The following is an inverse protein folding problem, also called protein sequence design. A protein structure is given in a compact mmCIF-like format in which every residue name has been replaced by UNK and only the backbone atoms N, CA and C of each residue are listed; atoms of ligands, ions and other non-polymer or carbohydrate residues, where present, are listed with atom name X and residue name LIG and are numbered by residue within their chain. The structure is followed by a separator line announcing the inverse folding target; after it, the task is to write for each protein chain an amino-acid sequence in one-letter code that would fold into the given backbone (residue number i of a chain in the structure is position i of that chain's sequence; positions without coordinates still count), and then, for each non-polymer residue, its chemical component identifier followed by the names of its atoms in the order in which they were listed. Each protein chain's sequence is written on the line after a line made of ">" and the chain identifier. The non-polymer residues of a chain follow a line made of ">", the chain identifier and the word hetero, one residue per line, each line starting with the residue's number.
data_IF_000975113229
#
_entry.id   IF_000975113229
#
_cell.length_a   1.000
_cell.length_b   1.000
_cell.length_c   1.000
_cell.angle_alpha   90.00
_cell.angle_beta   90.00
_cell.angle_gamma   90.00
#
_symmetry.space_group_name_H-M   'P 1'
#
loop_
_entity.id
_entity.type
_entity.pdbx_description
1 polymer ?
#
# COMPACT_ATOMS: atom_id res chain seq x y z
N UNK A 1 2.58 27.18 20.55
CA UNK A 1 2.21 26.52 19.49
C UNK A 1 0.49 26.25 19.36
N UNK A 2 -0.36 26.35 18.34
CA UNK A 2 -1.37 26.18 18.28
C UNK A 2 -1.82 25.08 17.54
N UNK A 3 -2.91 24.20 17.96
CA UNK A 3 -3.49 23.13 17.54
C UNK A 3 -3.24 22.84 16.15
N UNK A 4 -3.93 23.43 15.32
CA UNK A 4 -3.38 24.20 13.67
C UNK A 4 -1.97 23.93 13.65
N UNK A 5 -1.20 24.69 13.94
CA UNK A 5 0.02 24.86 13.65
C UNK A 5 1.02 23.17 13.90
N UNK A 6 0.25 22.43 15.04
CA UNK A 6 0.66 21.26 15.53
C UNK A 6 -0.14 20.55 14.16
N UNK A 7 -1.18 20.35 14.17
CA UNK A 7 -1.59 19.57 12.38
C UNK A 7 -0.71 19.60 11.71
N UNK A 8 -0.36 21.17 11.03
CA UNK A 8 0.22 21.21 9.73
C UNK A 8 1.78 20.59 10.17
N UNK A 9 2.79 20.79 11.38
CA UNK A 9 3.54 20.23 11.23
C UNK A 9 3.60 18.46 11.19
N UNK A 10 2.40 18.18 11.82
CA UNK A 10 2.24 16.71 11.66
C UNK A 10 1.96 15.74 10.48
N UNK A 11 0.77 16.57 9.84
CA UNK A 11 0.82 16.57 8.29
C UNK A 11 1.53 16.85 7.18
N UNK A 12 2.65 17.56 7.54
CA UNK A 12 3.58 17.55 6.77
C UNK A 12 4.96 16.82 7.19
N UNK A 13 5.00 16.11 8.30
CA UNK A 13 6.02 15.28 8.74
C UNK A 13 5.91 13.80 7.81
N UNK A 14 6.95 13.54 7.19
CA UNK A 14 7.18 12.17 6.23
C UNK A 14 6.43 10.92 6.83
N UNK A 15 6.66 10.98 8.34
CA UNK A 15 6.73 9.65 9.37
C UNK A 15 5.21 10.03 9.40
N UNK A 16 4.15 10.98 9.84
CA UNK A 16 3.37 11.04 10.98
C UNK A 16 2.23 11.93 10.01
N UNK A 17 2.49 12.14 8.88
CA UNK A 17 1.39 12.52 7.90
C UNK A 17 -0.02 11.79 7.41
N UNK A 18 0.21 10.24 7.94
CA UNK A 18 -0.38 9.40 7.36
C UNK A 18 -2.06 8.83 8.96
N UNK A 19 -0.92 9.78 9.67
CA UNK A 19 -2.13 9.81 10.81
C UNK A 19 -3.31 10.75 11.08
N UNK A 20 -3.82 10.00 11.30
CA UNK A 20 -5.81 10.54 11.63
C UNK A 20 -5.77 11.64 12.65
N UNK A 21 -5.95 13.28 12.44
CA UNK A 21 -5.84 14.41 13.14
C UNK A 21 -7.40 14.83 13.38
N UNK A 22 -7.77 14.67 14.30
CA UNK A 22 -9.29 15.35 15.45
C UNK A 22 -9.30 16.85 15.87
N UNK A 23 -9.15 17.89 15.37
CA UNK A 23 -9.06 19.32 16.46
C UNK A 23 -10.15 19.37 17.19
N UNK A 24 -10.05 19.40 18.57
CA UNK A 24 -10.89 20.07 19.53
C UNK A 24 -10.86 21.59 19.97
N UNK A 25 -11.77 22.15 19.35
CA UNK A 25 -11.18 23.98 19.12
C UNK A 25 -12.26 24.72 19.94
N UNK A 26 -12.06 25.65 20.61
CA UNK A 26 -13.11 26.38 21.66
C UNK A 26 -13.91 27.34 20.41
N UNK A 27 -13.42 27.77 19.05
CA UNK A 27 -13.64 28.58 18.27
C UNK A 27 -14.52 28.11 17.24
N UNK A 28 -16.04 28.74 17.14
CA UNK A 28 -17.12 28.08 16.11
C UNK A 28 -17.10 29.13 15.06
N UNK A 29 -15.69 29.81 14.91
CA UNK A 29 -16.22 30.55 13.20
C UNK A 29 -16.07 29.74 12.50
N UNK A 30 -16.92 29.64 10.95
CA UNK A 30 -16.35 29.25 9.74
C UNK A 30 -15.24 29.03 9.37
N UNK A 31 -14.37 30.13 9.72
CA UNK A 31 -13.32 30.79 8.72
C UNK A 31 -12.14 29.89 9.65
N UNK A 32 -12.26 29.67 10.76
CA UNK A 32 -10.83 28.32 11.88
C UNK A 32 -10.85 27.39 11.36
N UNK A 33 -12.47 26.65 11.39
CA UNK A 33 -12.47 25.24 10.74
C UNK A 33 -12.47 25.11 9.50
N UNK A 34 -12.47 25.83 8.40
CA UNK A 34 -12.15 25.54 6.76
C UNK A 34 -10.23 25.72 7.21
N UNK A 35 -9.81 27.06 7.69
CA UNK A 35 -8.01 26.71 7.90
C UNK A 35 -7.77 25.65 8.50
N UNK A 36 -8.24 24.98 9.70
CA UNK A 36 -7.77 23.28 10.16
C UNK A 36 -7.75 22.26 8.96
N UNK A 37 -8.94 22.59 8.13
CA UNK A 37 -8.97 21.34 7.10
C UNK A 37 -8.26 21.63 5.92
N UNK A 38 -7.93 22.61 5.94
CA UNK A 38 -7.04 23.15 4.77
C UNK A 38 -5.93 22.97 5.23
N UNK A 39 -5.32 22.75 6.25
CA UNK A 39 -4.08 22.31 7.00
C UNK A 39 -4.03 20.47 7.15
N UNK A 40 -4.55 20.10 6.50
CA UNK A 40 -5.32 18.59 6.67
C UNK A 40 -5.45 18.10 7.88
N UNK A 41 -5.96 19.10 8.55
CA UNK A 41 -7.18 17.99 9.97
C UNK A 41 -8.03 17.30 8.75
N UNK A 42 -8.53 16.08 9.66
CA UNK A 42 -9.16 14.87 9.08
C UNK A 42 -10.88 15.26 9.63
N UNK A 43 -10.78 15.87 10.71
CA UNK A 43 -11.96 16.58 11.43
C UNK A 43 -11.99 17.36 12.42
N UNK A 44 -12.96 17.85 12.98
CA UNK A 44 -12.97 19.33 14.03
C UNK A 44 -14.10 18.69 15.20
N UNK A 45 -14.12 19.12 16.33
CA UNK A 45 -15.35 19.40 17.22
C UNK A 45 -15.04 20.71 17.83
N UNK A 46 -16.10 21.11 17.99
CA UNK A 46 -16.25 22.12 18.96
C UNK A 46 -16.48 22.25 20.04
N UNK A 47 -16.04 22.88 21.01
CA UNK A 47 -15.91 23.02 22.65
C UNK A 47 -17.23 23.67 22.70
N UNK A 48 -18.16 23.49 24.06
CA UNK A 48 -17.86 21.99 24.51
C UNK A 48 -18.73 20.36 23.81
N UNK A 49 -18.09 19.86 23.87
CA UNK A 49 -18.52 18.52 23.10
C UNK A 49 -19.00 17.25 23.72
N UNK A 50 -19.48 16.34 23.34
CA UNK A 50 -20.21 15.29 23.66
C UNK A 50 -19.05 14.28 23.35
N UNK A 51 -18.54 13.49 24.25
CA UNK A 51 -17.86 12.71 24.29
C UNK A 51 -18.10 11.46 23.89
N UNK A 52 -19.08 11.23 23.56
CA UNK A 52 -19.70 10.09 22.92
C UNK A 52 -19.58 10.56 20.81
N UNK A 53 -19.59 11.88 20.72
CA UNK A 53 -19.71 12.13 19.34
C UNK A 53 -17.89 12.06 19.16
N UNK A 54 -16.99 12.51 19.85
CA UNK A 54 -15.61 12.57 19.81
C UNK A 54 -15.31 10.93 19.53
N UNK A 55 -15.79 10.01 20.27
CA UNK A 55 -15.64 8.40 19.63
C UNK A 55 -15.98 7.99 18.84
N UNK A 56 -17.15 8.19 18.18
CA UNK A 56 -18.11 8.00 17.41
C UNK A 56 -16.98 8.36 15.85
N UNK A 57 -17.00 9.67 16.12
CA UNK A 57 -15.77 10.24 14.85
C UNK A 57 -14.29 9.92 14.87
N UNK A 58 -13.61 8.96 15.87
CA UNK A 58 -12.42 8.70 16.22
C UNK A 58 -12.81 7.54 15.18
N UNK A 59 -13.54 6.95 15.56
CA UNK A 59 -13.81 5.17 15.21
C UNK A 59 -14.40 4.94 13.70
N UNK A 60 -14.97 5.96 13.17
CA UNK A 60 -15.13 6.51 11.77
C UNK A 60 -13.97 6.56 11.09
N UNK A 61 -12.70 7.61 11.79
CA UNK A 61 -11.74 7.92 10.59
C UNK A 61 -11.01 6.70 10.51
N UNK A 62 -11.08 5.62 11.59
CA UNK A 62 -10.15 4.40 11.91
C UNK A 62 -10.88 3.29 11.54
N UNK A 63 -12.12 3.56 11.39
CA UNK A 63 -12.54 2.00 10.27
C UNK A 63 -12.56 2.26 8.60
N UNK A 64 -12.88 4.03 8.23
CA UNK A 64 -12.31 3.99 6.85
C UNK A 64 -10.92 3.46 6.34
N UNK A 65 -10.05 3.90 7.40
CA UNK A 65 -8.67 3.51 6.59
C UNK A 65 -8.53 2.19 6.92
N UNK A 66 -9.12 1.28 8.27
CA UNK A 66 -9.37 -0.19 7.70
C UNK A 66 -10.08 -0.76 6.64
N UNK A 67 -11.03 -0.20 6.21
CA UNK A 67 -11.82 -0.37 5.15
C UNK A 67 -11.12 -0.19 3.52
N UNK A 68 -10.44 0.86 3.65
CA UNK A 68 -9.46 1.10 2.39
C UNK A 68 -8.07 0.58 2.18
N UNK A 69 -7.58 -0.10 4.12
CA UNK A 69 -6.71 -1.12 3.80
C UNK A 69 -7.45 -2.34 2.89
N UNK A 70 -8.09 -3.01 3.55
CA UNK A 70 -9.11 -3.79 2.98
C UNK A 70 -9.17 -3.70 1.33
N UNK A 71 -9.68 -3.13 1.11
CA UNK A 71 -9.89 -2.72 -0.14
C UNK A 71 -8.67 -3.61 -1.38
N UNK A 72 -7.80 -2.35 -0.88
CA UNK A 72 -6.61 -2.50 -1.93
C UNK A 72 -5.89 -3.50 -1.49
N UNK A 73 -6.20 -4.24 -0.26
CA UNK A 73 -5.74 -6.05 -0.49
C UNK A 73 -6.60 -7.20 -1.43
N UNK A 74 -8.26 -6.74 -1.19
CA UNK A 74 -8.74 -7.33 -2.09
C UNK A 74 -8.59 -7.05 -3.82
N UNK A 75 -8.17 -5.98 -4.31
CA UNK A 75 -8.09 -5.55 -5.20
C UNK A 75 -6.59 -6.35 -6.07
N UNK A 76 -5.78 -6.54 -5.03
CA UNK A 76 -4.87 -7.57 -5.51
C UNK A 76 -3.65 -5.96 -5.40
N UNK A 77 -3.70 -5.06 -4.66
CA UNK A 77 -2.23 -4.29 -4.16
C UNK A 77 -2.42 -3.34 -5.60
N UNK A 78 -3.07 -2.77 -6.85
CA UNK A 78 -3.24 -2.28 -8.04
C UNK A 78 -3.24 -0.80 -7.89
N UNK A 79 -4.24 -0.39 -6.78
CA UNK A 79 -4.62 0.47 -6.78
C UNK A 79 -3.90 1.29 -5.79
N UNK A 80 -2.70 2.05 -5.70
CA UNK A 80 -2.29 2.63 -4.33
C UNK A 80 -2.81 4.15 -4.17
N UNK A 81 -3.88 4.78 -5.40
CA UNK A 81 -4.67 6.00 -5.24
C UNK A 81 -5.63 5.99 -3.95
N UNK A 82 -6.26 4.64 -3.86
CA UNK A 82 -7.42 4.53 -2.68
C UNK A 82 -7.13 4.40 -1.60
N UNK A 83 -5.98 4.36 -1.23
CA UNK A 83 -5.33 4.54 -0.03
C UNK A 83 -4.48 5.81 0.54
N UNK A 84 -3.91 6.33 -0.60
CA UNK A 84 -3.41 7.91 -0.34
C UNK A 84 -4.35 8.65 0.44
N UNK A 85 -4.20 9.28 1.70
CA UNK A 85 -5.10 10.62 2.25
C UNK A 85 -4.53 11.98 1.29
N UNK A 86 -3.09 11.84 0.95
CA UNK A 86 -2.40 13.04 1.18
C UNK A 86 -1.77 13.15 -0.22
N UNK A 87 -0.38 13.99 -0.51
CA UNK A 87 0.16 13.95 -1.55
C UNK A 87 0.95 13.24 -1.11
N UNK A 88 1.99 13.73 0.05
CA UNK A 88 3.02 12.99 0.33
C UNK A 88 3.09 10.99 0.30
N UNK A 89 1.46 10.63 0.74
CA UNK A 89 1.59 9.44 0.94
C UNK A 89 1.20 9.04 -0.73
N UNK A 90 0.86 9.77 -1.32
CA UNK A 90 0.81 9.48 -2.79
C UNK A 90 1.91 9.01 -3.60
N UNK A 91 2.79 10.14 -3.52
CA UNK A 91 4.00 10.35 -3.80
C UNK A 91 5.15 9.15 -3.21
N UNK A 92 4.84 9.00 -1.96
CA UNK A 92 5.94 7.83 -1.50
C UNK A 92 5.39 6.49 -2.27
N UNK A 93 4.30 6.29 -2.48
CA UNK A 93 3.27 4.92 -2.88
C UNK A 93 3.89 5.06 -4.52
N UNK A 94 3.78 5.85 -5.80
CA UNK A 94 4.17 6.03 -6.49
C UNK A 94 6.03 5.58 -6.90
N UNK A 95 6.87 6.54 -5.82
CA UNK A 95 8.01 6.20 -6.02
C UNK A 95 8.22 5.07 -5.44
N UNK A 96 8.01 4.06 -4.59
CA UNK A 96 7.83 2.76 -3.83
C UNK A 96 7.25 1.62 -5.25
N UNK A 97 6.80 1.86 -6.34
CA UNK A 97 6.01 1.02 -7.43
C UNK A 97 6.83 1.14 -8.26
N UNK A 98 7.43 2.52 -8.32
CA UNK A 98 8.27 2.68 -9.45
C UNK A 98 9.45 2.09 -9.33
N UNK A 99 10.35 2.41 -8.27
CA UNK A 99 11.39 1.25 -7.48
C UNK A 99 11.45 -0.40 -8.04
N UNK A 100 10.25 -0.61 -7.62
CA UNK A 100 9.59 -2.05 -7.63
C UNK A 100 9.61 -2.81 -8.58
N UNK A 101 8.59 -1.89 -9.85
CA UNK A 101 8.51 -2.17 -10.89
C UNK A 101 9.83 -2.29 -11.89
N UNK A 102 11.06 -1.23 -11.68
CA UNK A 102 12.14 -1.31 -12.54
C UNK A 102 12.74 -2.39 -12.09
N UNK A 103 13.13 -3.14 -10.74
CA UNK A 103 13.59 -4.40 -10.22
C UNK A 103 13.10 -5.56 -10.28
N UNK A 104 11.69 -5.78 -10.39
CA UNK A 104 11.16 -6.93 -10.93
C UNK A 104 12.14 -8.05 -10.94
N UNK A 105 12.79 -7.93 -12.20
CA UNK A 105 13.84 -9.50 -12.76
C UNK A 105 15.00 -9.06 -12.32
N UNK A 106 15.21 -8.13 -11.17
CA UNK A 106 16.60 -8.10 -10.21
C UNK A 106 16.49 -9.50 -9.33
N UNK A 107 17.21 -10.13 -9.03
CA UNK A 107 17.13 -11.66 -8.37
C UNK A 107 18.02 -11.32 -7.02
N UNK A 108 18.92 -9.66 -6.87
CA UNK A 108 19.48 -9.27 -6.02
C UNK A 108 18.31 -8.47 -5.32
N UNK A 109 17.55 -7.99 -6.11
CA UNK A 109 16.68 -6.98 -5.14
C UNK A 109 15.98 -7.50 -3.84
N UNK A 110 15.65 -6.60 -2.64
CA UNK A 110 15.57 -6.60 -1.43
C UNK A 110 15.27 -5.64 -1.00
N UNK A 111 14.20 -5.81 0.24
CA UNK A 111 14.32 -4.80 1.38
C UNK A 111 14.92 -3.76 1.34
N UNK A 112 16.19 -3.86 1.86
CA UNK A 112 17.42 -3.05 1.67
C UNK A 112 17.48 -2.13 0.97
N UNK A 113 17.88 -3.01 -0.59
CA UNK A 113 17.64 -1.85 -1.65
C UNK A 113 16.80 -0.68 -2.12
N UNK A 114 15.01 -1.29 -1.69
CA UNK A 114 13.70 -0.96 -1.59
C UNK A 114 14.06 0.67 -1.00
N UNK A 115 14.55 0.46 0.71
CA UNK A 115 15.02 1.77 1.35
C UNK A 115 15.54 2.56 0.71
N UNK A 116 17.09 2.56 0.68
CA UNK A 116 18.01 2.79 0.24
C UNK A 116 17.75 3.74 -1.28
N UNK A 117 16.97 3.31 -2.06
CA UNK A 117 16.42 4.00 -3.51
C UNK A 117 15.37 4.94 -2.70
N UNK A 118 15.01 4.49 -1.74
CA UNK A 118 13.77 5.55 -1.12
C UNK A 118 14.53 6.96 -0.16
N UNK A 119 15.66 7.04 0.00
CA UNK A 119 16.46 7.19 0.77
C UNK A 119 15.64 7.37 2.58
N UNK A 120 15.06 6.26 2.77
CA UNK A 120 14.49 5.88 3.89
C UNK A 120 15.36 4.57 4.90
N UNK A 121 15.28 4.21 6.23
CA UNK A 121 15.81 3.52 6.79
C UNK A 121 14.79 2.34 6.40
N UNK A 122 14.91 1.07 6.81
CA UNK A 122 14.06 0.19 6.97
C UNK A 122 13.24 0.01 7.77
N UNK A 123 12.97 0.24 9.15
CA UNK A 123 12.33 0.57 9.47
C UNK A 123 11.13 1.49 9.30
N UNK A 124 11.30 2.54 9.03
CA UNK A 124 11.31 4.03 8.55
C UNK A 124 9.83 3.47 7.16
N UNK A 125 10.45 2.84 6.22
CA UNK A 125 10.03 1.95 4.96
C UNK A 125 8.56 1.15 5.89
N UNK A 126 8.92 0.20 6.78
CA UNK A 126 8.20 -0.75 7.10
C UNK A 126 6.96 -0.08 7.83
N UNK A 127 7.01 0.68 8.80
CA UNK A 127 6.46 1.32 9.26
C UNK A 127 5.15 2.10 8.70
N UNK A 128 5.93 3.49 7.97
CA UNK A 128 5.37 4.06 7.15
C UNK A 128 4.00 3.26 6.23
N UNK A 129 4.75 2.12 5.21
CA UNK A 129 4.19 1.19 4.12
C UNK A 129 2.88 -0.08 5.13
N UNK A 130 3.21 0.05 5.72
CA UNK A 130 2.48 -0.95 6.62
C UNK A 130 1.12 -0.28 7.01
N UNK A 131 1.24 1.38 7.73
CA UNK A 131 0.30 2.25 8.31
C UNK A 131 -0.77 2.06 7.49
N UNK A 132 -0.24 2.13 6.00
CA UNK A 132 -0.72 2.53 4.82
C UNK A 132 -1.42 1.74 4.21
N UNK A 133 -1.20 0.44 4.21
CA UNK A 133 -1.35 -0.86 3.05
C UNK A 133 -1.91 -1.51 3.91
N UNK A 134 -1.68 -1.81 5.63
CA UNK A 134 -2.24 -2.77 6.15
C UNK A 134 -1.24 -4.34 5.92
N UNK A 135 -0.38 -4.13 4.83
CA UNK A 135 0.71 -5.50 4.87
C UNK A 135 2.30 -4.83 5.05
N UNK A 136 2.96 -5.67 5.32
CA UNK A 136 4.58 -5.60 4.69
C UNK A 136 4.72 -5.59 3.74
N UNK A 137 6.06 -4.47 3.49
CA UNK A 137 7.01 -4.01 1.89
C UNK A 137 6.50 -5.72 1.76
N UNK A 138 7.33 -6.49 2.18
CA UNK A 138 7.90 -7.68 1.58
C UNK A 138 6.86 -8.55 0.81
N UNK A 139 5.40 -8.23 1.48
CA UNK A 139 4.62 -9.37 1.19
C UNK A 139 4.00 -8.37 -0.23
N UNK A 140 4.17 -7.50 -0.27
CA UNK A 140 3.63 -6.54 -1.03
C UNK A 140 4.93 -6.97 -2.26
N UNK A 141 6.09 -7.01 -2.46
CA UNK A 141 6.98 -7.27 -3.28
C UNK A 141 6.58 -8.53 -3.73
N UNK A 142 6.66 -9.74 -2.66
CA UNK A 142 6.67 -11.00 -3.30
C UNK A 142 5.24 -11.08 -4.20
N UNK A 143 4.05 -10.19 -3.84
CA UNK A 143 2.71 -10.07 -4.53
C UNK A 143 2.81 -9.78 -5.83
N UNK A 144 3.94 -8.76 -6.06
CA UNK A 144 4.13 -7.92 -7.42
C UNK A 144 4.70 -9.10 -8.33
N UNK A 145 5.87 -9.68 -7.71
CA UNK A 145 6.46 -11.05 -8.07
C UNK A 145 6.01 -11.96 -9.10
N UNK A 146 4.22 -12.26 -8.17
CA UNK A 146 3.77 -13.85 -8.43
C UNK A 146 2.91 -12.95 -9.86
N UNK A 147 2.78 -11.74 -9.63
CA UNK A 147 1.81 -11.52 -10.56
C UNK A 147 2.43 -11.16 -12.05
N UNK A 148 3.78 -10.91 -11.69
CA UNK A 148 4.70 -10.40 -13.04
C UNK A 148 4.84 -12.19 -13.47
N UNK A 149 5.11 -12.91 -12.23
CA UNK A 149 5.27 -14.51 -12.70
C UNK A 149 4.06 -14.97 -13.91
N UNK A 150 2.71 -14.60 -13.42
CA UNK A 150 1.26 -14.92 -13.99
C UNK A 150 1.50 -14.61 -15.35
N UNK A 151 1.86 -12.76 -15.49
CA UNK A 151 2.46 -12.83 -16.78
C UNK A 151 2.81 -13.36 -17.46
N UNK A 152 4.35 -13.74 -17.11
CA UNK A 152 5.35 -14.31 -17.77
C UNK A 152 4.78 -15.82 -18.46
N UNK A 153 4.47 -16.16 -17.73
CA UNK A 153 3.73 -17.90 -17.78
C UNK A 153 2.49 -17.71 -18.91
N UNK A 154 2.05 -16.41 -18.96
CA UNK A 154 0.86 -16.18 -20.42
C UNK A 154 1.54 -16.54 -21.59
N UNK A 155 2.41 -14.93 -21.29
CA UNK A 155 3.47 -14.35 -22.70
C UNK A 155 4.50 -14.94 -23.56
N UNK A 156 5.19 -16.05 -22.39
CA UNK A 156 6.59 -16.78 -22.68
C UNK A 156 6.32 -18.29 -22.36
N UNK A 157 7.41 -19.22 -23.19
CA UNK A 157 7.21 -20.07 -23.31
C UNK A 157 8.36 -20.93 -22.41
N UNK A 158 9.01 -19.68 -21.66
CA UNK A 158 10.18 -20.08 -20.25
C UNK A 158 9.73 -21.17 -19.27
N UNK A 159 10.77 -22.29 -18.55
CA UNK A 159 10.23 -23.02 -18.15
C UNK A 159 9.81 -22.27 -16.63
N UNK A 160 9.22 -23.19 -15.23
CA UNK A 160 8.34 -23.11 -14.45
C UNK A 160 9.66 -22.23 -13.50
N UNK A 161 10.64 -23.35 -13.92
CA UNK A 161 12.04 -22.69 -13.14
C UNK A 161 12.71 -21.76 -13.38
N UNK A 162 12.71 -21.44 -14.50
CA UNK A 162 13.50 -19.78 -15.29
C UNK A 162 13.22 -18.81 -14.63
N UNK A 163 11.20 -18.47 -15.17
CA UNK A 163 10.78 -17.75 -14.53
C UNK A 163 11.06 -17.25 -12.78
N UNK A 164 11.17 -18.67 -11.75
CA UNK A 164 11.49 -18.57 -10.34
C UNK A 164 12.51 -18.29 -10.46
N UNK A 165 13.53 -18.37 -10.92
CA UNK A 165 14.87 -17.99 -11.09
C UNK A 165 15.14 -16.29 -11.35
N UNK A 166 14.48 -16.08 -12.47
CA UNK A 166 14.54 -14.52 -13.12
C UNK A 166 13.97 -13.73 -11.82
N UNK A 167 13.03 -13.96 -11.37
CA UNK A 167 12.34 -13.37 -10.15
C UNK A 167 12.86 -13.73 -8.77
N UNK A 168 13.87 -14.49 -8.43
CA UNK A 168 14.96 -14.55 -7.34
C UNK A 168 14.13 -15.19 -6.12
N UNK A 169 13.51 -15.77 -6.71
CA UNK A 169 12.61 -16.76 -5.72
C UNK A 169 14.02 -18.28 -4.91
N UNK A 170 14.05 -18.61 -4.14
CA UNK A 170 15.01 -19.14 -3.21
C UNK A 170 15.16 -20.46 -3.84
N UNK A 171 13.92 -20.73 -4.56
CA UNK A 171 13.71 -22.54 -4.58
C UNK A 171 12.37 -22.58 -5.41
N UNK A 172 12.25 -23.07 -6.65
CA UNK A 172 11.09 -23.41 -7.20
C UNK A 172 10.15 -23.77 -6.45
N UNK A 173 10.39 -24.81 -5.68
CA UNK A 173 9.23 -25.09 -4.43
C UNK A 173 8.05 -23.83 -3.49
N UNK A 174 9.07 -23.03 -3.13
CA UNK A 174 9.01 -21.93 -2.52
C UNK A 174 7.80 -21.34 -3.20
N UNK A 175 8.42 -20.62 -4.94
CA UNK A 175 7.56 -20.06 -5.85
C UNK A 175 6.35 -20.66 -6.22
N UNK A 176 6.17 -22.31 -6.52
CA UNK A 176 5.28 -22.58 -6.81
C UNK A 176 3.82 -22.60 -5.63
N UNK A 177 4.53 -22.56 -4.03
CA UNK A 177 3.74 -22.70 -3.19
C UNK A 177 3.04 -21.10 -3.03
N UNK A 178 3.89 -20.02 -3.24
CA UNK A 178 3.35 -19.08 -3.12
C UNK A 178 2.73 -18.65 -4.27
N UNK A 179 2.92 -18.42 -5.39
CA UNK A 179 1.96 -18.80 -6.53
C UNK A 179 0.27 -19.75 -6.34
N UNK A 180 0.54 -20.64 -5.78
CA UNK A 180 -0.16 -21.31 -5.68
C UNK A 180 -1.49 -20.68 -4.27
N UNK A 181 -1.02 -20.15 -3.55
CA UNK A 181 -1.70 -19.86 -2.15
C UNK A 181 -2.06 -18.06 -3.22
N UNK A 182 -1.76 -17.26 -4.01
CA UNK A 182 -2.62 -16.48 -4.83
C UNK A 182 -3.08 -16.92 -5.35
N UNK A 183 -3.14 -17.49 -6.71
CA UNK A 183 -4.14 -18.02 -7.46
C UNK A 183 -4.99 -19.35 -7.67
N UNK A 184 -4.86 -20.00 -6.42
CA UNK A 184 -5.40 -21.35 -6.21
C UNK A 184 -4.81 -22.30 -6.84
N UNK A 185 -3.89 -22.12 -7.51
CA UNK A 185 -3.49 -23.54 -8.38
C UNK A 185 -2.18 -23.16 -8.71
N UNK A 186 -1.64 -24.41 -9.41
CA UNK A 186 -0.29 -24.54 -9.87
C UNK A 186 0.12 -23.15 -10.89
N UNK A 187 1.72 -23.04 -11.02
CA UNK A 187 1.73 -22.48 -12.17
C UNK A 187 2.16 -23.24 -13.54
N UNK A 188 2.10 -24.46 -13.33
CA UNK A 188 2.24 -25.62 -14.68
C UNK A 188 0.47 -25.49 -15.10
N UNK A 189 -0.47 -25.23 -14.18
CA UNK A 189 -1.92 -25.64 -14.54
C UNK A 189 -2.88 -24.61 -14.58
N UNK A 190 -1.85 -23.03 -14.37
CA UNK A 190 -2.51 -21.80 -14.83
C UNK A 190 -2.11 -21.47 -16.18
N UNK A 191 -0.88 -22.15 -16.49
CA UNK A 191 -0.20 -22.61 -18.18
C UNK A 191 -1.31 -22.64 -19.05
N UNK A 192 -1.74 -23.78 -18.79
CA UNK A 192 -2.50 -25.18 -19.55
C UNK A 192 -3.72 -24.41 -19.36
N UNK A 193 -4.25 -23.72 -18.61
CA UNK A 193 -6.00 -23.15 -18.74
C UNK A 193 -5.57 -21.58 -19.25
N UNK A 194 -4.81 -20.85 -19.10
CA UNK A 194 -4.56 -20.10 -20.38
C UNK A 194 -4.62 -20.43 -21.66
N UNK A 195 -3.57 -21.32 -21.82
CA UNK A 195 -3.25 -21.50 -23.46
C UNK A 195 -4.61 -22.48 -23.87
N UNK A 196 -5.40 -22.64 -22.82
CA UNK A 196 -6.19 -23.68 -23.72
C UNK A 196 -8.00 -22.78 -23.68
N UNK A 197 -7.94 -21.28 -23.10
CA UNK A 197 -8.69 -19.94 -23.35
C UNK A 197 -8.48 -19.58 -24.87
N UNK A 198 -7.46 -19.54 -25.22
CA UNK A 198 -6.71 -18.76 -26.53
C UNK A 198 -7.26 -19.46 -27.54
N UNK A 199 -7.35 -21.01 -27.32
CA UNK A 199 -7.50 -21.80 -28.75
C UNK A 199 -9.06 -22.04 -29.17
N UNK A 200 -9.72 -21.11 -27.82
CA UNK A 200 -11.31 -21.47 -27.88
C UNK A 200 -11.67 -19.70 -28.65
N UNK A 201 -11.02 -18.83 -28.77
CA UNK A 201 -11.23 -17.65 -29.04
C UNK A 201 -10.78 -17.33 -30.70
N UNK A 202 -10.12 -18.52 -30.88
CA UNK A 202 -10.13 -18.69 -32.15
C UNK A 202 -10.70 -18.88 -32.91
#
# INVERSE_FOLDING_TARGET
>A
MTGIELCETIKSDFNLCHIPIVLLTALASTQQNIEGLTKGADDYITKPFNTSILLVRCNNLVHNRLMLQKKFQQQGYTDTEVIANNPIDQHFLDALNSVIENHIDDTEFNIDHLACALGLSRSSLYAKFKSLTGITPNDYILSKKIKHAAHLLQSTQLQITEISDMLGFGSSRYFTRCFKKSFGIAPSEYRKKENSAEKLSE
#
